data_IF_306970463064
#
_entry.id   IF_306970463064
#
_cell.length_a   1.000
_cell.length_b   1.000
_cell.length_c   1.000
_cell.angle_alpha   90.00
_cell.angle_beta   90.00
_cell.angle_gamma   90.00
#
_symmetry.space_group_name_H-M   'P 1'
#
loop_
_entity.id
_entity.type
_entity.pdbx_description
1 polymer ?
#
# COMPACT_ATOMS: atom_id res chain seq x y z
N UNK A 1 -0.55 -18.02 23.52
CA UNK A 1 -1.73 -17.28 23.13
C UNK A 1 -1.96 -16.68 22.05
N UNK A 2 -2.09 -17.11 20.44
CA UNK A 2 -1.39 -15.79 19.54
C UNK A 2 -2.00 -16.03 18.10
N UNK A 3 -3.48 -15.72 18.78
CA UNK A 3 -4.44 -15.66 17.63
C UNK A 3 -5.58 -14.12 17.61
N UNK A 4 -4.39 -13.28 18.26
CA UNK A 4 -5.28 -12.15 17.77
C UNK A 4 -4.42 -10.67 17.37
N UNK A 5 -3.49 -11.64 16.54
CA UNK A 5 -2.60 -10.62 15.51
C UNK A 5 -2.75 -10.73 13.97
N UNK A 6 -3.70 -11.72 13.27
CA UNK A 6 -3.94 -11.80 11.45
C UNK A 6 -4.95 -11.11 10.88
N UNK A 7 -5.14 -9.89 11.58
CA UNK A 7 -6.45 -9.19 10.89
C UNK A 7 -6.73 -7.54 10.65
N UNK A 8 -5.77 -6.90 10.58
CA UNK A 8 -5.96 -6.03 9.86
C UNK A 8 -4.90 -5.75 8.62
N UNK A 9 -5.15 -6.73 8.17
CA UNK A 9 -4.83 -6.39 6.66
C UNK A 9 -5.75 -5.05 6.14
N UNK A 10 -5.38 -3.65 5.85
CA UNK A 10 -5.87 -3.02 5.07
C UNK A 10 -6.69 -3.00 4.07
N UNK A 11 -7.38 -3.06 3.59
CA UNK A 11 -8.23 -3.16 2.52
C UNK A 11 -8.82 -1.84 2.19
N UNK A 12 -8.26 -0.75 1.68
CA UNK A 12 -9.50 0.44 0.84
C UNK A 12 -10.84 -0.01 0.63
N UNK A 13 -11.97 0.30 1.04
CA UNK A 13 -12.93 0.03 0.41
C UNK A 13 -13.97 1.67 0.20
N UNK A 14 -14.45 1.90 -1.07
CA UNK A 14 -15.45 2.99 -1.55
C UNK A 14 -16.36 2.22 -0.91
N UNK A 15 -17.43 3.75 -0.95
CA UNK A 15 -18.91 3.24 -0.75
C UNK A 15 -20.00 2.43 -1.27
N UNK A 16 -19.14 2.25 -2.38
CA UNK A 16 -19.78 1.88 -3.23
C UNK A 16 -19.50 0.71 -3.89
N UNK A 17 -18.55 -0.44 -2.74
CA UNK A 17 -18.03 -1.14 -2.89
C UNK A 17 -18.77 -2.79 -2.18
N UNK A 18 -18.96 -3.56 -2.55
CA UNK A 18 -19.82 -4.88 -1.86
C UNK A 18 -19.01 -6.35 -2.12
N UNK A 19 -18.53 -7.00 -0.77
CA UNK A 19 -18.00 -8.22 -0.61
C UNK A 19 -18.64 -8.65 -1.31
N UNK A 20 -17.93 -10.19 -2.37
CA UNK A 20 -17.72 -11.37 -2.86
C UNK A 20 -17.62 -12.53 -2.37
N UNK A 21 -17.07 -12.38 -1.02
CA UNK A 21 -16.41 -13.32 -0.34
C UNK A 21 -16.61 -12.74 1.37
N UNK A 22 -17.21 -14.50 2.14
CA UNK A 22 -17.36 -14.35 3.25
C UNK A 22 -15.77 -13.83 3.88
N UNK A 23 -15.87 -13.64 5.38
CA UNK A 23 -15.11 -13.02 5.90
C UNK A 23 -14.09 -14.00 6.61
N UNK A 24 -14.81 -15.40 6.24
CA UNK A 24 -13.92 -16.54 6.73
C UNK A 24 -12.97 -16.81 5.39
N UNK A 25 -13.45 -16.41 4.20
CA UNK A 25 -13.11 -16.97 3.19
C UNK A 25 -11.53 -15.99 2.82
N UNK A 26 -12.36 -14.70 3.25
CA UNK A 26 -11.13 -13.64 3.32
C UNK A 26 -10.08 -13.94 3.95
N UNK A 27 -9.75 -14.21 5.12
CA UNK A 27 -9.37 -14.55 6.35
C UNK A 27 -8.20 -15.78 5.79
N UNK A 28 -8.80 -16.85 5.54
CA UNK A 28 -8.20 -17.99 4.80
C UNK A 28 -7.33 -17.12 3.31
N UNK A 29 -7.44 -16.75 2.74
CA UNK A 29 -6.89 -15.98 1.68
C UNK A 29 -5.81 -15.24 1.72
N UNK A 30 -6.02 -14.59 2.76
CA UNK A 30 -4.75 -13.53 3.43
C UNK A 30 -3.38 -14.57 4.13
N UNK A 31 -4.25 -15.84 5.10
CA UNK A 31 -3.07 -16.32 5.56
C UNK A 31 -2.19 -17.28 4.46
N UNK A 32 -3.23 -17.40 3.29
CA UNK A 32 -2.29 -17.96 2.16
C UNK A 32 -1.25 -17.08 1.48
N UNK A 33 -1.75 -15.94 1.20
CA UNK A 33 -0.78 -14.77 0.89
C UNK A 33 0.38 -14.89 1.89
N UNK A 34 0.72 -15.22 2.81
CA UNK A 34 1.54 -14.89 3.84
C UNK A 34 2.09 -13.76 3.81
N UNK A 35 2.02 -12.91 4.35
CA UNK A 35 1.96 -11.07 4.70
C UNK A 35 3.01 -10.59 3.35
N UNK A 36 2.12 -10.86 1.79
CA UNK A 36 2.72 -10.55 0.44
C UNK A 36 1.38 -9.04 0.36
N UNK A 37 1.97 -8.55 -0.37
CA UNK A 37 1.42 -7.04 -0.47
C UNK A 37 0.31 -7.79 -2.05
N UNK A 38 -0.61 -7.63 -1.80
CA UNK A 38 -1.43 -8.22 -3.20
C UNK A 38 -2.30 -6.38 -4.33
N UNK A 39 -1.88 -5.77 -5.34
CA UNK A 39 -2.49 -4.40 -5.81
C UNK A 39 -2.24 -4.74 -7.10
N UNK A 40 -2.95 -4.08 -7.66
CA UNK A 40 -3.13 -4.20 -9.33
C UNK A 40 -1.33 -3.57 -10.02
N UNK A 41 -0.86 -4.11 -10.61
CA UNK A 41 0.39 -3.42 -11.36
C UNK A 41 0.76 -3.57 -12.13
N UNK A 42 0.72 -2.19 -13.02
CA UNK A 42 0.90 -1.88 -14.10
C UNK A 42 1.53 -1.09 -14.83
N UNK A 43 2.43 -1.29 -16.25
CA UNK A 43 3.24 -0.20 -16.81
C UNK A 43 2.82 1.36 -16.51
N UNK A 44 3.31 2.49 -15.98
CA UNK A 44 2.76 3.80 -15.83
C UNK A 44 2.80 4.26 -17.11
N UNK A 45 1.88 5.55 -17.23
CA UNK A 45 1.25 5.64 -18.50
C UNK A 45 2.06 7.11 -18.37
N UNK A 46 2.82 7.08 -19.10
CA UNK A 46 4.00 8.47 -19.04
C UNK A 46 2.84 9.78 -19.33
N UNK A 47 1.75 10.00 -20.17
CA UNK A 47 1.16 11.11 -20.27
C UNK A 47 0.84 11.48 -19.05
N UNK A 48 0.06 10.65 -18.04
CA UNK A 48 -0.83 11.03 -16.83
C UNK A 48 0.74 12.11 -15.50
N UNK A 49 1.93 12.67 -16.17
CA UNK A 49 2.38 13.40 -15.73
C UNK A 49 2.15 14.86 -16.12
N UNK A 50 1.09 15.13 -16.64
CA UNK A 50 0.93 16.66 -17.23
C UNK A 50 2.21 17.49 -16.96
N UNK A 51 3.22 17.24 -17.43
CA UNK A 51 4.76 17.85 -17.72
C UNK A 51 5.22 17.83 -16.55
N UNK A 52 5.30 16.89 -15.39
CA UNK A 52 6.69 16.67 -14.43
C UNK A 52 7.30 15.59 -15.51
N UNK A 53 8.69 15.07 -15.16
CA UNK A 53 9.75 14.44 -15.47
C UNK A 53 9.87 13.25 -15.31
N UNK A 54 9.95 12.18 -15.66
CA UNK A 54 9.77 11.04 -15.26
C UNK A 54 11.13 10.57 -14.04
N UNK A 55 12.28 11.38 -14.55
CA UNK A 55 13.33 10.68 -14.39
C UNK A 55 13.68 11.76 -12.94
N UNK A 56 12.84 12.99 -12.72
CA UNK A 56 12.79 13.40 -10.97
C UNK A 56 12.28 12.11 -9.84
N UNK A 57 11.45 11.43 -10.40
CA UNK A 57 11.26 10.12 -9.14
C UNK A 57 12.64 9.51 -8.83
N UNK A 58 12.74 9.29 -7.56
CA UNK A 58 14.11 8.17 -7.31
C UNK A 58 14.02 7.05 -7.82
N UNK A 59 12.77 6.72 -7.99
CA UNK A 59 12.45 4.91 -8.19
C UNK A 59 11.38 5.13 -9.63
N UNK A 60 11.43 3.75 -10.20
CA UNK A 60 10.50 3.85 -11.61
C UNK A 60 8.93 4.03 -10.94
N UNK A 61 8.43 4.36 -12.29
CA UNK A 61 6.85 4.82 -11.64
C UNK A 61 6.04 3.55 -12.32
N UNK A 62 4.93 3.04 -11.27
CA UNK A 62 4.07 1.86 -11.73
C UNK A 62 3.00 2.48 -11.68
N UNK A 63 1.93 2.30 -12.04
CA UNK A 63 0.25 2.02 -12.30
C UNK A 63 -0.36 1.19 -11.16
N UNK A 64 -1.02 1.40 -10.35
CA UNK A 64 -1.45 0.35 -9.36
C UNK A 64 -2.77 1.02 -9.18
N UNK A 65 -3.75 0.46 -8.69
CA UNK A 65 -5.40 0.69 -8.23
C UNK A 65 -5.26 1.08 -7.35
N UNK A 66 -6.19 1.98 -6.70
CA UNK A 66 -6.28 2.70 -5.27
C UNK A 66 -6.87 1.83 -4.62
N UNK A 67 -7.21 0.60 -4.32
CA UNK A 67 -7.19 -0.60 -3.55
C UNK A 67 -6.14 -1.88 -3.71
N UNK A 68 -5.34 -1.93 -2.33
CA UNK A 68 -4.34 -2.86 -2.72
C UNK A 68 -5.28 -3.55 -0.57
N UNK A 69 -4.76 -4.97 -0.93
CA UNK A 69 -4.33 -5.41 0.39
C UNK A 69 -2.61 -5.42 0.71
N UNK A 70 -2.69 -4.79 2.27
CA UNK A 70 -1.24 -4.47 2.56
C UNK A 70 -1.08 -5.44 3.88
N UNK A 71 0.06 -5.96 4.21
CA UNK A 71 0.30 -6.47 5.54
C UNK A 71 0.59 -5.66 6.41
N UNK A 72 0.01 -5.62 7.84
CA UNK A 72 0.63 -4.59 8.64
C UNK A 72 1.68 -4.40 8.85
N UNK A 73 3.12 -4.91 8.91
CA UNK A 73 4.29 -4.82 9.18
C UNK A 73 4.72 -4.04 7.97
N UNK A 74 4.09 -4.03 6.49
CA UNK A 74 4.58 -3.39 5.22
C UNK A 74 3.93 -1.53 5.60
N UNK A 75 2.58 -1.33 6.40
CA UNK A 75 2.20 0.18 6.60
C UNK A 75 3.43 0.57 7.62
N UNK A 76 3.51 -0.38 8.64
CA UNK A 76 4.33 0.32 9.77
C UNK A 76 5.94 0.65 9.04
N UNK A 77 6.28 0.14 8.12
CA UNK A 77 7.47 0.24 8.07
C UNK A 77 7.35 1.35 6.84
N UNK A 78 6.49 1.67 6.15
CA UNK A 78 6.09 2.97 5.53
C UNK A 78 6.06 4.04 6.33
N UNK A 79 4.97 3.94 7.39
CA UNK A 79 4.60 5.16 8.30
C UNK A 79 6.24 5.52 9.16
N UNK A 80 6.97 4.43 9.34
CA UNK A 80 8.14 4.63 10.22
C UNK A 80 9.36 5.31 9.05
N UNK A 81 9.02 4.85 7.93
CA UNK A 81 10.18 5.94 6.88
C UNK A 81 9.75 7.65 6.77
N UNK A 82 8.51 7.39 6.44
CA UNK A 82 7.68 8.61 6.11
C UNK A 82 7.78 9.60 7.49
N UNK A 83 7.63 9.41 9.21
CA UNK A 83 8.33 10.06 9.95
C UNK A 83 9.86 10.69 10.28
N UNK A 84 10.39 9.47 9.80
CA UNK A 84 11.58 9.86 9.33
C UNK A 84 12.36 11.04 8.35
N UNK A 85 11.79 10.44 6.93
CA UNK A 85 12.07 11.98 6.27
C UNK A 85 10.84 13.38 6.30
N UNK A 86 10.49 13.04 7.16
CA UNK A 86 9.62 14.58 7.38
C UNK A 86 10.27 14.89 8.59
N UNK A 87 10.75 14.80 9.65
CA UNK A 87 12.34 15.26 10.65
C UNK A 87 13.33 15.51 9.36
N UNK A 88 13.88 14.55 8.96
CA UNK A 88 14.64 15.07 7.78
C UNK A 88 14.71 16.41 7.29
N UNK A 89 13.37 16.39 6.62
CA UNK A 89 12.93 17.73 5.50
C UNK A 89 12.51 18.50 6.59
N UNK A 90 12.12 18.59 7.78
CA UNK A 90 11.87 19.65 8.58
C UNK A 90 12.81 20.57 9.14
N UNK A 91 13.97 19.54 9.30
CA UNK A 91 15.61 20.02 9.85
C UNK A 91 16.25 19.86 8.94
N UNK A 92 16.18 20.28 8.15
CA UNK A 92 17.31 20.11 7.15
C UNK A 92 17.00 21.57 5.84
N UNK A 93 15.93 22.66 6.26
CA UNK A 93 15.26 24.08 6.01
C UNK A 93 16.38 25.00 7.25
N UNK A 94 17.44 25.14 7.35
CA UNK A 94 18.06 25.87 7.99
C UNK A 94 19.16 27.07 7.24
#
# INVERSE_FOLDING_TARGET
MNYMYYAWEEKQLAGVDVPLKTNLEMVEIFKRWNNTVNSEFAMFQPERLLGKRIQDSPLPLFKSSLCAAVPRKTIDKLVKNFSQWNTILRNGVR
#
